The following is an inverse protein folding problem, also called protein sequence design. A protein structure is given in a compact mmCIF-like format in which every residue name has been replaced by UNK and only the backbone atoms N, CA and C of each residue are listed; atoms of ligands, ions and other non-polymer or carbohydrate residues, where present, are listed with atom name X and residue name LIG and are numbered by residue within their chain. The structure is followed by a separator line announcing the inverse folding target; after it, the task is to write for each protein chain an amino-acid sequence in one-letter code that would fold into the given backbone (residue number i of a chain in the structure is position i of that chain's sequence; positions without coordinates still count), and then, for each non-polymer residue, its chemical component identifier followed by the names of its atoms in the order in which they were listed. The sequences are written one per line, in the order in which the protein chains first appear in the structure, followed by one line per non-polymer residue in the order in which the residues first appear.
data_IF_313396552649
#
_entry.id   IF_313396552649
#
_cell.length_a   1.000
_cell.length_b   1.000
_cell.length_c   1.000
_cell.angle_alpha   90.00
_cell.angle_beta   90.00
_cell.angle_gamma   90.00
#
_symmetry.space_group_name_H-M   'P 1'
#
loop_
_entity.id
_entity.type
_entity.pdbx_description
1 polymer ?
#
# COMPACT_ATOMS: atom_id res chain seq x y z
N UNK A 1 28.32 -21.65 -40.87
CA UNK A 1 28.21 -20.34 -39.63
C UNK A 1 27.56 -19.27 -40.72
N UNK A 2 26.56 -19.14 -40.18
CA UNK A 2 26.23 -17.79 -39.79
C UNK A 2 25.25 -17.78 -38.86
N UNK A 3 25.37 -16.97 -37.47
CA UNK A 3 24.85 -16.87 -36.38
C UNK A 3 24.09 -15.55 -35.99
N UNK A 4 22.95 -15.74 -35.48
CA UNK A 4 21.81 -14.41 -35.13
C UNK A 4 21.18 -13.84 -36.41
N UNK A 5 19.77 -14.32 -36.28
CA UNK A 5 18.91 -13.13 -35.57
C UNK A 5 17.53 -13.72 -35.44
N UNK A 6 17.13 -13.52 -33.90
CA UNK A 6 15.71 -13.85 -33.64
C UNK A 6 15.11 -12.45 -33.26
N UNK A 7 14.06 -11.67 -33.85
CA UNK A 7 13.16 -11.74 -32.99
C UNK A 7 11.59 -12.50 -33.60
N UNK A 8 10.65 -12.93 -32.28
CA UNK A 8 9.43 -13.75 -32.80
C UNK A 8 8.57 -12.25 -32.90
N UNK A 9 7.88 -12.71 -34.47
CA UNK A 9 6.02 -12.23 -34.44
C UNK A 9 5.77 -12.47 -32.75
N UNK A 10 4.95 -11.15 -32.74
CA UNK A 10 3.48 -11.49 -32.48
C UNK A 10 2.68 -10.71 -31.39
N UNK A 11 2.03 -9.24 -32.36
CA UNK A 11 0.78 -8.65 -31.23
C UNK A 11 0.60 -7.57 -30.96
N UNK A 12 0.88 -6.73 -31.89
CA UNK A 12 0.35 -5.35 -31.70
C UNK A 12 -0.80 -5.06 -32.75
N UNK A 13 -2.03 -5.26 -32.51
CA UNK A 13 -3.36 -4.43 -32.78
C UNK A 13 -2.88 -3.25 -32.89
N UNK A 14 -3.31 -2.58 -34.24
CA UNK A 14 -2.93 -1.51 -34.35
C UNK A 14 -4.41 -0.37 -33.58
N UNK A 15 -4.18 0.43 -32.69
CA UNK A 15 -4.62 1.27 -32.30
C UNK A 15 -5.35 2.25 -33.15
N UNK A 16 -6.81 2.45 -33.11
CA UNK A 16 -7.08 3.26 -34.17
C UNK A 16 -7.01 4.90 -33.62
N UNK A 17 -5.98 5.57 -34.80
CA UNK A 17 -6.36 6.92 -34.52
C UNK A 17 -7.70 7.79 -33.76
N UNK A 18 -7.88 8.47 -32.72
CA UNK A 18 -8.69 9.24 -31.89
C UNK A 18 -8.49 9.33 -30.47
N UNK A 19 -7.77 8.05 -30.00
CA UNK A 19 -8.14 8.33 -28.59
C UNK A 19 -6.99 8.99 -27.86
N UNK A 20 -6.83 10.72 -27.93
CA UNK A 20 -6.11 11.75 -27.33
C UNK A 20 -7.43 12.20 -26.15
N UNK A 21 -6.91 11.50 -24.94
CA UNK A 21 -7.30 12.19 -23.81
C UNK A 21 -8.90 11.57 -23.30
N UNK A 22 -9.20 10.12 -22.94
CA UNK A 22 -10.27 10.06 -22.03
C UNK A 22 -9.60 9.76 -20.46
N UNK A 23 -10.56 10.70 -19.80
CA UNK A 23 -10.07 11.05 -17.98
C UNK A 23 -10.32 9.56 -17.77
N UNK A 24 -9.51 8.65 -17.36
CA UNK A 24 -9.57 7.57 -16.68
C UNK A 24 -9.63 8.10 -15.22
N UNK A 25 -10.52 8.43 -15.01
CA UNK A 25 -11.14 8.75 -13.75
C UNK A 25 -10.32 7.99 -12.08
N UNK A 26 -9.53 8.13 -11.75
CA UNK A 26 -8.99 7.68 -10.54
C UNK A 26 -9.84 6.77 -9.90
N UNK A 27 -9.19 5.50 -9.38
CA UNK A 27 -10.88 4.36 -8.85
C UNK A 27 -10.72 4.96 -7.28
N UNK A 28 -10.24 6.35 -6.47
CA UNK A 28 -10.12 7.02 -5.22
C UNK A 28 -9.26 8.18 -5.42
N UNK A 29 -10.47 9.54 -4.33
CA UNK A 29 -9.89 10.92 -4.13
C UNK A 29 -8.93 11.01 -3.30
N UNK A 30 -8.32 11.77 -3.40
CA UNK A 30 -7.23 12.53 -2.68
C UNK A 30 -7.70 12.67 -1.18
N UNK A 31 -8.97 12.69 -0.86
CA UNK A 31 -10.03 12.84 0.19
C UNK A 31 -9.83 11.60 0.79
N UNK A 32 -10.38 10.77 -0.12
CA UNK A 32 -10.91 8.69 0.23
C UNK A 32 -9.40 8.57 0.64
N UNK A 33 -8.37 9.00 -0.01
CA UNK A 33 -6.70 8.21 0.65
C UNK A 33 -6.11 8.53 1.62
N UNK A 34 -6.44 10.05 2.00
CA UNK A 34 -5.92 10.73 3.36
C UNK A 34 -6.97 10.06 4.48
N UNK A 35 -8.27 9.53 4.20
CA UNK A 35 -9.46 9.33 5.06
C UNK A 35 -8.61 7.70 5.48
N UNK A 36 -8.45 6.98 4.78
CA UNK A 36 -7.70 5.57 4.47
C UNK A 36 -6.43 5.90 5.51
N UNK A 37 -5.45 6.71 5.11
CA UNK A 37 -4.48 6.82 5.72
C UNK A 37 -4.48 7.00 7.27
N UNK A 38 -5.76 7.57 7.52
CA UNK A 38 -6.36 8.03 8.67
C UNK A 38 -6.42 6.98 9.64
N UNK A 39 -7.28 5.99 9.07
CA UNK A 39 -7.96 4.63 9.70
C UNK A 39 -6.87 3.60 9.91
N UNK A 40 -5.95 3.56 9.10
CA UNK A 40 -4.77 3.15 9.28
C UNK A 40 -3.93 3.14 10.86
N UNK A 41 -3.91 4.46 11.12
CA UNK A 41 -2.84 5.66 11.90
C UNK A 41 -3.91 5.06 13.05
N UNK A 42 -5.01 5.73 13.23
CA UNK A 42 -6.24 5.53 14.29
C UNK A 42 -6.42 4.65 15.06
N UNK A 43 -6.86 3.52 13.96
CA UNK A 43 -7.59 2.59 14.50
C UNK A 43 -7.21 1.31 14.10
N UNK A 44 -6.94 1.00 12.98
CA UNK A 44 -6.19 -0.39 12.46
C UNK A 44 -4.79 -0.94 13.15
N UNK A 45 -3.68 0.32 13.25
CA UNK A 45 -2.31 -0.18 13.63
C UNK A 45 -2.44 -0.41 15.21
N UNK A 46 -3.03 0.90 15.87
CA UNK A 46 -3.10 0.63 17.73
C UNK A 46 -4.16 -0.80 18.01
N UNK A 47 -5.15 -1.07 17.32
CA UNK A 47 -5.97 -1.78 17.67
C UNK A 47 -5.15 -3.69 16.89
N UNK A 48 -4.57 -3.14 15.86
CA UNK A 48 -3.41 -4.54 15.78
C UNK A 48 -2.63 -4.88 16.73
N UNK A 49 -1.66 -4.34 17.26
CA UNK A 49 -0.55 -4.03 17.63
C UNK A 49 -1.60 -4.39 19.23
N UNK A 50 -2.45 -3.87 20.17
CA UNK A 50 -2.97 -4.46 21.14
C UNK A 50 -3.54 -5.66 20.95
N UNK A 51 -4.25 -6.34 20.02
CA UNK A 51 -4.20 -7.67 19.89
C UNK A 51 -3.17 -8.68 19.77
N UNK A 52 -2.60 -8.19 19.25
CA UNK A 52 -0.91 -8.92 19.32
C UNK A 52 -0.46 -9.08 20.93
N UNK A 53 -0.21 -7.61 21.61
CA UNK A 53 0.33 -7.82 23.09
C UNK A 53 -0.57 -8.69 23.62
N UNK A 54 -2.18 -8.95 23.50
CA UNK A 54 -3.01 -9.49 24.16
C UNK A 54 -2.29 -11.38 23.69
N UNK A 55 -2.45 -11.43 22.68
CA UNK A 55 -2.04 -12.60 22.48
C UNK A 55 -0.28 -13.49 22.81
N UNK A 56 0.47 -12.44 22.57
CA UNK A 56 1.97 -12.47 23.27
C UNK A 56 1.55 -12.66 25.05
N UNK A 57 0.86 -11.78 25.82
CA UNK A 57 0.43 -11.85 27.13
C UNK A 57 0.14 -13.61 27.77
N UNK A 58 -1.24 -13.79 26.96
CA UNK A 58 -1.86 -15.16 26.76
C UNK A 58 -1.15 -16.45 26.40
N UNK A 59 -0.19 -16.37 25.29
CA UNK A 59 0.36 -17.64 25.22
C UNK A 59 1.73 -17.64 26.00
N UNK A 60 2.03 -16.56 26.48
CA UNK A 60 3.11 -16.82 27.53
C UNK A 60 2.96 -17.80 28.77
N UNK A 61 1.59 -16.89 28.93
CA UNK A 61 1.08 -17.49 30.41
C UNK A 61 0.97 -18.76 29.90
N UNK A 62 0.60 -19.19 29.44
CA UNK A 62 -0.15 -20.77 29.15
C UNK A 62 0.83 -21.54 28.79
N UNK A 63 2.03 -21.19 27.89
CA UNK A 63 3.49 -21.91 27.96
C UNK A 63 4.07 -22.41 29.55
N UNK A 64 4.19 -21.15 30.29
CA UNK A 64 4.49 -21.53 31.77
C UNK A 64 3.72 -22.14 32.87
N UNK A 65 1.97 -22.45 32.29
CA UNK A 65 1.57 -23.39 32.86
C UNK A 65 1.82 -25.11 32.74
N UNK A 66 2.03 -24.86 30.97
CA UNK A 66 2.08 -26.48 31.26
C UNK A 66 3.85 -26.59 31.19
N UNK A 67 4.74 -25.58 31.61
CA UNK A 67 5.76 -26.22 31.80
C UNK A 67 6.88 -26.81 30.81
N UNK A 68 8.36 -26.65 31.06
CA UNK A 68 9.20 -27.43 29.80
C UNK A 68 8.80 -28.76 29.99
N UNK A 69 8.53 -29.82 30.88
CA UNK A 69 8.28 -30.79 30.90
C UNK A 69 6.92 -31.33 29.63
N UNK A 70 6.09 -30.09 29.09
CA UNK A 70 4.85 -31.03 28.38
C UNK A 70 5.27 -30.73 26.69
N UNK A 71 5.58 -31.74 26.06
CA UNK A 71 5.45 -31.06 24.87
C UNK A 71 4.82 -30.34 23.81
N UNK A 72 3.54 -30.07 24.42
CA UNK A 72 2.73 -28.98 24.59
C UNK A 72 3.27 -27.41 24.29
N UNK A 73 4.11 -27.24 25.15
CA UNK A 73 4.72 -26.10 25.71
C UNK A 73 5.71 -25.41 24.59
N UNK A 74 6.56 -26.29 24.59
CA UNK A 74 7.62 -26.36 22.86
C UNK A 74 7.31 -25.96 21.59
N UNK A 75 5.66 -26.99 21.31
CA UNK A 75 4.87 -26.59 20.66
C UNK A 75 4.41 -24.96 20.31
N UNK A 76 3.87 -25.05 21.39
CA UNK A 76 3.02 -23.46 21.42
C UNK A 76 4.34 -22.57 21.68
N UNK A 77 5.47 -22.44 21.86
CA UNK A 77 6.02 -21.47 22.21
C UNK A 77 6.49 -21.30 20.47
N UNK A 78 7.25 -22.49 19.47
CA UNK A 78 7.38 -22.58 18.63
C UNK A 78 6.28 -21.54 17.47
N UNK A 79 4.66 -22.09 17.96
CA UNK A 79 3.67 -21.11 17.06
C UNK A 79 3.63 -19.53 17.53
N UNK A 80 3.70 -19.51 18.55
CA UNK A 80 3.89 -17.73 19.02
C UNK A 80 4.53 -17.36 18.37
N UNK A 81 5.62 -17.80 18.45
CA UNK A 81 7.05 -16.89 17.86
C UNK A 81 6.18 -16.84 15.88
N UNK A 82 6.13 -17.84 15.58
CA UNK A 82 5.95 -17.82 14.18
C UNK A 82 4.50 -16.71 14.05
N UNK A 83 3.88 -16.86 14.84
CA UNK A 83 2.63 -15.90 14.85
C UNK A 83 3.01 -14.18 14.96
N UNK A 84 4.26 -13.97 16.07
CA UNK A 84 4.61 -13.05 16.18
C UNK A 84 5.28 -12.20 15.11
N UNK A 85 6.10 -13.19 14.01
CA UNK A 85 6.42 -12.55 13.18
C UNK A 85 5.16 -12.33 12.14
N UNK A 86 4.47 -12.69 12.16
CA UNK A 86 3.22 -12.50 11.46
C UNK A 86 2.88 -11.29 11.45
N UNK A 87 3.04 -10.51 13.07
CA UNK A 87 2.13 -9.43 13.16
C UNK A 87 3.17 -8.56 12.70
N UNK A 88 4.22 -8.32 12.88
CA UNK A 88 5.62 -7.60 12.50
C UNK A 88 5.18 -7.38 11.39
N UNK A 89 4.99 -8.42 10.46
CA UNK A 89 4.93 -8.62 9.08
C UNK A 89 4.06 -7.27 8.35
N UNK A 90 2.90 -7.95 9.38
CA UNK A 90 1.56 -6.92 9.27
C UNK A 90 1.98 -5.44 9.71
N UNK A 91 2.29 -5.14 10.60
CA UNK A 91 2.49 -3.74 11.02
C UNK A 91 3.76 -3.22 9.79
N UNK A 92 4.52 -4.12 8.95
CA UNK A 92 5.36 -2.90 8.84
C UNK A 92 4.83 -2.89 7.60
N UNK A 93 3.60 -3.23 6.87
CA UNK A 93 2.62 -3.36 5.72
C UNK A 93 2.06 -2.48 5.79
N UNK A 94 1.24 -2.44 7.06
CA UNK A 94 0.45 -0.98 7.54
C UNK A 94 1.31 0.05 7.62
N UNK A 95 2.24 0.27 7.87
CA UNK A 95 3.14 1.69 7.62
C UNK A 95 3.61 2.51 6.60
N UNK A 96 4.09 0.75 5.48
CA UNK A 96 4.58 1.03 4.33
C UNK A 96 2.86 1.69 3.19
N UNK A 97 1.87 0.99 3.90
CA UNK A 97 0.62 1.69 2.96
C UNK A 97 -0.06 3.01 3.29
N UNK A 98 0.34 2.73 4.69
CA UNK A 98 -0.14 4.45 5.42
C UNK A 98 0.71 5.54 4.70
N UNK A 99 1.95 5.39 4.86
CA UNK A 99 3.16 5.81 3.94
C UNK A 99 2.56 6.17 2.25
N UNK A 100 2.48 5.07 1.74
CA UNK A 100 2.30 5.14 0.39
C UNK A 100 0.83 5.77 0.14
N UNK A 101 -0.05 6.01 0.81
CA UNK A 101 -1.41 6.94 0.81
C UNK A 101 -1.50 8.01 0.89
N UNK A 102 -0.52 8.49 1.80
CA UNK A 102 0.09 9.77 2.06
C UNK A 102 1.03 10.91 0.69
N UNK A 103 1.66 9.83 0.39
CA UNK A 103 2.45 10.02 -0.63
C UNK A 103 1.49 10.16 -1.97
N UNK A 104 1.05 9.49 -2.30
CA UNK A 104 -0.21 9.08 -3.37
C UNK A 104 -0.89 10.91 -3.35
N UNK A 105 -1.80 10.80 -2.33
CA UNK A 105 -2.33 12.15 -1.85
C UNK A 105 -1.56 13.42 -1.65
N UNK A 106 -0.44 13.94 -1.62
CA UNK A 106 0.37 14.70 -2.12
C UNK A 106 0.83 15.37 -3.67
N UNK A 107 1.10 13.82 -4.42
CA UNK A 107 1.38 13.98 -5.61
C UNK A 107 0.35 14.39 -6.54
N UNK A 108 -0.89 13.64 -6.40
CA UNK A 108 -2.23 14.07 -6.83
C UNK A 108 -2.50 15.78 -6.84
N UNK A 109 -2.08 16.58 -5.44
CA UNK A 109 -2.41 17.44 -4.72
C UNK A 109 -1.96 17.99 -5.71
N UNK A 110 -0.09 17.98 -5.67
CA UNK A 110 0.51 19.00 -6.81
C UNK A 110 0.66 18.87 -7.97
N UNK A 111 0.01 17.58 -8.58
CA UNK A 111 -0.53 17.84 -9.76
C UNK A 111 -1.87 18.39 -10.21
N UNK A 112 -2.60 18.56 -9.37
CA UNK A 112 -3.72 19.37 -9.43
C UNK A 112 -3.32 20.93 -9.45
N UNK A 113 -1.93 21.69 -8.52
CA UNK A 113 -1.96 22.57 -8.50
C UNK A 113 -1.36 23.62 -9.66
N UNK A 114 -0.21 22.06 -9.66
CA UNK A 114 0.37 22.39 -11.20
C UNK A 114 -0.11 22.82 -12.57
N UNK A 115 -1.15 22.24 -12.90
CA UNK A 115 -2.49 21.46 -13.80
C UNK A 115 -3.06 22.89 -14.03
N UNK A 116 -3.56 23.51 -13.10
CA UNK A 116 -4.12 24.55 -12.56
C UNK A 116 -3.60 25.98 -13.00
N UNK A 117 -2.25 26.17 -12.05
CA UNK A 117 -1.49 27.34 -12.69
C UNK A 117 -1.05 27.18 -14.31
N UNK A 118 -0.69 26.01 -14.87
CA UNK A 118 -0.88 26.34 -15.96
C UNK A 118 -1.78 26.97 -16.65
N UNK A 119 -3.02 26.23 -16.77
CA UNK A 119 -4.26 26.19 -17.27
C UNK A 119 -4.65 27.79 -17.26
N UNK A 120 -4.45 28.53 -16.14
CA UNK A 120 -4.70 29.78 -15.79
C UNK A 120 -3.85 30.96 -16.42
N UNK A 121 -2.60 30.69 -16.41
CA UNK A 121 -1.46 31.27 -17.59
C UNK A 121 -2.20 30.90 -19.27
N UNK A 122 -2.16 30.26 -19.38
CA UNK A 122 -2.94 29.86 -20.70
C UNK A 122 -3.43 30.76 -20.76
N UNK A 123 -4.75 30.75 -20.41
CA UNK A 123 -6.34 31.16 -20.11
C UNK A 123 -5.96 32.98 -20.38
N UNK A 124 -5.15 33.50 -19.79
CA UNK A 124 -4.43 34.85 -19.29
C UNK A 124 -3.77 35.16 -21.21
N UNK A 125 -2.77 34.50 -21.23
CA UNK A 125 -2.83 34.85 -22.90
C UNK A 125 -3.39 35.09 -24.05
N UNK A 126 -4.63 34.17 -24.05
CA UNK A 126 -5.61 34.35 -24.83
C UNK A 126 -6.54 35.72 -25.12
N UNK A 127 -6.35 35.58 -23.31
CA UNK A 127 -7.57 37.10 -23.42
C UNK A 127 -6.82 38.15 -23.37
N UNK A 128 -5.20 38.68 -23.55
CA UNK A 128 -4.57 39.55 -23.62
C UNK A 128 -4.30 40.04 -24.77
N UNK A 129 -5.26 40.41 -25.57
CA UNK A 129 -5.10 41.24 -26.91
C UNK A 129 -6.86 42.48 -27.18
#
# INVERSE_FOLDING_TARGET
MRLNQLPGDAGGSPTPPGLIGGQQKLASTPAQKQTAANAIEQHIQPDTRKAGDYADTETDTAVKAFHDGWHTSGALKKAHTAWGQQVTNLMNMLAADKAALRSANTTLQGTDLQVGSQTNNSVSALYGY
#
